data_IF_155674794424
#
_entry.id   IF_155674794424
#
_cell.length_a   1.000
_cell.length_b   1.000
_cell.length_c   1.000
_cell.angle_alpha   90.00
_cell.angle_beta   90.00
_cell.angle_gamma   90.00
#
_symmetry.space_group_name_H-M   'P 1'
#
loop_
_entity.id
_entity.type
_entity.pdbx_description
1 polymer ?
#
# COMPACT_ATOMS: atom_id res chain seq x y z
N UNK A 1 9.97 27.67 -2.84
CA UNK A 1 10.11 26.34 -2.85
C UNK A 1 11.30 25.50 -2.41
N UNK A 2 11.38 25.34 -1.08
CA UNK A 2 12.73 24.89 -0.21
C UNK A 2 12.96 23.63 -0.72
N UNK A 3 14.39 23.73 -1.29
CA UNK A 3 15.30 22.61 -1.46
C UNK A 3 15.90 22.01 -0.80
N UNK A 4 15.17 21.08 -0.08
CA UNK A 4 15.93 20.26 1.31
C UNK A 4 16.25 19.27 0.68
N UNK A 5 18.01 19.31 1.14
CA UNK A 5 18.57 18.14 0.47
C UNK A 5 18.16 16.54 1.31
N UNK A 6 17.50 15.64 0.12
CA UNK A 6 17.50 14.59 0.96
C UNK A 6 18.56 14.06 1.04
N UNK A 7 18.84 13.20 2.02
CA UNK A 7 20.03 12.03 1.91
C UNK A 7 20.65 11.16 1.50
N UNK A 8 21.70 11.14 0.73
CA UNK A 8 21.96 10.14 -0.28
C UNK A 8 21.67 8.64 0.17
N UNK A 9 20.72 8.31 -0.19
CA UNK A 9 20.30 7.12 0.44
C UNK A 9 19.75 6.09 -1.15
N UNK A 10 20.42 5.02 -1.14
CA UNK A 10 19.97 4.39 -2.97
C UNK A 10 18.59 4.07 -3.15
N UNK A 11 18.15 4.56 -2.19
CA UNK A 11 16.76 4.15 -1.93
C UNK A 11 15.41 5.98 -2.38
N UNK A 12 16.55 6.67 -2.31
CA UNK A 12 16.41 7.85 -3.24
C UNK A 12 16.12 8.25 -5.02
N UNK A 13 16.90 7.20 -5.40
CA UNK A 13 16.36 6.37 -6.72
C UNK A 13 15.54 5.87 -6.84
N UNK A 14 15.02 4.92 -5.70
CA UNK A 14 13.76 4.17 -5.62
C UNK A 14 12.42 5.08 -5.44
N UNK A 15 12.37 6.10 -4.57
CA UNK A 15 11.71 6.59 -4.64
C UNK A 15 10.89 7.74 -5.74
N UNK A 16 12.28 8.06 -6.78
CA UNK A 16 11.83 8.23 -8.07
C UNK A 16 11.19 8.05 -9.05
N UNK A 17 11.63 6.55 -9.08
CA UNK A 17 11.29 5.12 -9.43
C UNK A 17 9.74 4.99 -9.19
N UNK A 18 9.35 5.08 -8.18
CA UNK A 18 8.25 4.61 -7.07
C UNK A 18 6.98 5.64 -7.77
N UNK A 19 7.63 7.20 -8.17
CA UNK A 19 6.40 7.79 -8.19
C UNK A 19 5.90 7.53 -9.84
N UNK A 20 6.90 7.30 -10.40
CA UNK A 20 6.80 7.06 -11.73
C UNK A 20 5.76 5.87 -12.14
N UNK A 21 6.23 4.97 -10.73
CA UNK A 21 5.66 3.56 -10.92
C UNK A 21 4.06 3.71 -10.80
N UNK A 22 3.91 4.37 -9.48
CA UNK A 22 2.25 4.60 -8.85
C UNK A 22 1.21 5.41 -10.33
N UNK A 23 1.98 6.28 -10.69
CA UNK A 23 1.11 6.75 -11.93
C UNK A 23 0.82 5.57 -12.77
N UNK A 24 1.44 5.01 -13.25
CA UNK A 24 1.22 3.60 -14.33
C UNK A 24 0.58 2.63 -13.66
N UNK A 25 0.75 2.51 -12.44
CA UNK A 25 -0.40 0.97 -11.94
C UNK A 25 -1.26 1.14 -10.86
N UNK A 26 -1.42 2.26 -10.68
CA UNK A 26 -2.79 2.83 -9.66
C UNK A 26 -3.83 3.02 -10.69
N UNK A 27 -3.41 4.46 -11.80
CA UNK A 27 -4.39 4.78 -11.99
C UNK A 27 -5.18 4.12 -13.46
N UNK A 28 -4.63 3.45 -13.73
CA UNK A 28 -4.81 2.04 -14.97
C UNK A 28 -5.77 0.96 -14.57
N UNK A 29 -6.97 0.97 -14.72
CA UNK A 29 -7.42 -0.22 -14.19
C UNK A 29 -7.96 -1.17 -15.32
N UNK A 30 -6.86 -1.83 -15.98
CA UNK A 30 -7.31 -2.37 -17.27
C UNK A 30 -7.59 -3.88 -17.55
N UNK A 31 -7.81 -4.69 -16.36
CA UNK A 31 -7.82 -6.01 -16.27
C UNK A 31 -9.18 -6.45 -15.28
N UNK A 32 -10.21 -5.34 -15.12
CA UNK A 32 -11.06 -5.82 -13.89
C UNK A 32 -11.60 -5.02 -13.00
N UNK A 33 -12.19 -4.85 -11.81
CA UNK A 33 -12.50 -4.14 -11.13
C UNK A 33 -11.89 -4.52 -9.73
N UNK A 34 -11.76 -2.82 -8.92
CA UNK A 34 -10.70 -2.70 -7.43
C UNK A 34 -11.80 -1.83 -6.65
N UNK A 35 -11.51 -2.41 -5.66
CA UNK A 35 -12.13 -1.48 -4.41
C UNK A 35 -11.19 -1.60 -3.37
N UNK A 36 -10.51 -0.40 -3.27
CA UNK A 36 -9.69 -0.10 -1.78
C UNK A 36 -10.48 0.88 -0.84
N UNK A 37 -10.46 0.32 0.53
CA UNK A 37 -11.33 1.06 1.51
C UNK A 37 -10.30 0.90 2.47
N UNK A 38 -9.92 2.24 2.65
CA UNK A 38 -9.00 2.71 4.31
C UNK A 38 -9.52 3.38 5.45
N UNK A 39 -9.80 2.49 6.19
CA UNK A 39 -10.31 3.33 7.42
C UNK A 39 -8.97 3.74 8.60
N UNK A 40 -9.10 4.78 8.98
CA UNK A 40 -8.11 5.40 10.08
C UNK A 40 -8.92 5.17 11.62
N UNK A 41 -8.51 4.39 12.09
CA UNK A 41 -8.84 4.31 13.47
C UNK A 41 -8.52 5.46 14.66
N UNK A 42 -9.73 5.96 15.45
CA UNK A 42 -9.18 7.09 16.33
C UNK A 42 -7.61 6.67 17.17
N UNK A 43 -7.70 5.25 17.49
CA UNK A 43 -6.94 4.64 18.09
C UNK A 43 -5.30 4.79 17.82
N UNK A 44 -5.14 4.78 15.89
CA UNK A 44 -3.63 5.26 15.57
C UNK A 44 -3.74 3.88 14.60
N UNK A 45 -4.28 2.67 14.38
CA UNK A 45 -4.37 1.48 13.86
C UNK A 45 -4.85 2.17 12.61
N UNK A 46 -4.52 1.93 11.36
CA UNK A 46 -4.71 2.13 10.00
C UNK A 46 -5.27 1.04 9.41
N UNK A 47 -6.37 0.56 9.17
CA UNK A 47 -6.50 -0.88 8.28
C UNK A 47 -6.58 -0.44 7.03
N UNK A 48 -6.15 -0.86 5.42
CA UNK A 48 -6.68 -1.09 4.73
C UNK A 48 -6.86 -2.24 3.93
N UNK A 49 -8.09 -2.36 3.07
CA UNK A 49 -8.53 -3.82 2.08
C UNK A 49 -8.70 -3.51 1.49
N UNK A 50 -8.20 -4.29 0.03
CA UNK A 50 -8.21 -4.27 -0.98
C UNK A 50 -8.53 -5.58 -2.12
N UNK A 51 -9.85 -5.12 -2.77
CA UNK A 51 -10.71 -6.58 -3.45
C UNK A 51 -10.28 -6.32 -4.62
N UNK A 52 -9.81 -7.12 -5.54
CA UNK A 52 -9.76 -7.18 -7.05
C UNK A 52 -10.59 -8.29 -7.55
N UNK A 53 -11.19 -7.88 -8.24
CA UNK A 53 -12.18 -8.92 -9.23
C UNK A 53 -11.24 -9.17 -10.91
N UNK A 54 -10.74 -9.63 -11.51
CA UNK A 54 -9.92 -10.14 -12.87
C UNK A 54 -11.90 -10.54 -13.51
N UNK A 55 -11.64 -10.12 -14.49
CA UNK A 55 -12.56 -10.11 -15.68
C UNK A 55 -12.20 -11.30 -16.71
N UNK A 56 -11.17 -11.53 -16.44
CA UNK A 56 -11.22 -12.44 -17.59
C UNK A 56 -11.51 -14.20 -16.58
N UNK A 57 -10.73 -14.44 -15.63
CA UNK A 57 -11.04 -15.77 -14.95
C UNK A 57 -12.12 -15.44 -13.62
N UNK A 58 -12.72 -13.88 -13.38
CA UNK A 58 -14.10 -13.71 -12.28
C UNK A 58 -13.33 -13.99 -10.98
N UNK A 59 -12.24 -14.50 -10.68
CA UNK A 59 -11.70 -14.76 -9.34
C UNK A 59 -11.78 -13.52 -8.88
N UNK A 60 -11.94 -13.64 -7.37
CA UNK A 60 -11.98 -12.25 -6.67
C UNK A 60 -10.28 -12.55 -5.37
N UNK A 61 -9.61 -11.59 -5.77
CA UNK A 61 -8.80 -11.73 -4.71
C UNK A 61 -9.18 -9.88 -3.82
N UNK A 62 -8.36 -11.21 -2.34
CA UNK A 62 -8.39 -9.97 -1.28
C UNK A 62 -7.37 -9.82 -0.33
N UNK A 63 -7.15 -8.50 -0.08
CA UNK A 63 -5.74 -8.27 0.78
C UNK A 63 -6.21 -7.37 2.06
N UNK A 64 -5.96 -7.73 2.93
CA UNK A 64 -6.28 -7.45 4.17
C UNK A 64 -4.79 -6.59 5.10
N UNK A 65 -4.79 -5.49 5.05
CA UNK A 65 -3.02 -4.30 5.79
C UNK A 65 -3.48 -3.80 6.80
N UNK A 66 -3.07 -4.24 8.00
CA UNK A 66 -3.11 -3.41 9.42
C UNK A 66 -1.51 -2.64 9.60
N UNK A 67 -2.03 -1.41 9.34
CA UNK A 67 -0.71 -0.85 9.89
C UNK A 67 -0.81 0.08 11.33
N UNK A 68 0.50 -0.15 12.04
CA UNK A 68 0.45 0.61 13.54
C UNK A 68 1.53 1.54 13.31
N UNK A 69 1.52 2.85 13.62
CA UNK A 69 2.59 3.92 13.59
C UNK A 69 2.68 4.19 15.05
N UNK A 70 3.76 4.32 16.09
CA UNK A 70 3.90 4.64 17.16
C UNK A 70 5.26 5.77 16.70
N UNK A 71 4.85 7.24 16.63
CA UNK A 71 6.14 7.85 16.10
C UNK A 71 6.67 8.51 17.03
N UNK A 72 6.35 8.55 18.63
CA UNK A 72 7.05 8.77 19.97
C UNK A 72 8.09 7.68 20.20
N UNK A 73 8.07 6.29 19.67
CA UNK A 73 8.86 5.80 19.95
C UNK A 73 9.84 5.18 18.35
N UNK A 74 9.48 6.01 17.39
CA UNK A 74 10.45 5.71 16.06
C UNK A 74 9.35 4.22 14.80
N UNK A 75 8.53 3.48 15.79
CA UNK A 75 8.20 1.99 15.19
C UNK A 75 7.07 2.30 14.68
N UNK A 76 7.29 1.64 13.63
CA UNK A 76 6.04 0.96 12.69
C UNK A 76 5.50 -0.11 12.02
N UNK A 77 4.64 -0.98 12.62
CA UNK A 77 4.28 -1.72 12.56
C UNK A 77 3.19 -2.42 11.35
N UNK A 78 3.83 -3.03 10.09
CA UNK A 78 2.87 -3.10 8.64
C UNK A 78 3.10 -4.82 8.90
N UNK A 79 1.70 -5.14 8.30
CA UNK A 79 1.28 -6.84 8.35
C UNK A 79 -0.01 -6.84 7.57
N UNK A 80 0.50 -7.65 6.84
CA UNK A 80 -0.69 -7.82 5.42
C UNK A 80 -0.94 -9.49 5.18
N UNK A 81 -2.45 -9.68 5.18
CA UNK A 81 -2.84 -10.75 4.97
C UNK A 81 -3.94 -11.23 3.54
N UNK A 82 -3.43 -12.04 2.66
CA UNK A 82 -4.19 -12.48 1.48
C UNK A 82 -5.39 -13.27 1.71
N UNK A 83 -6.75 -13.24 1.10
CA UNK A 83 -7.61 -14.27 0.71
C UNK A 83 -6.98 -15.61 0.69
N UNK A 84 -5.64 -15.89 0.22
CA UNK A 84 -5.03 -17.45 0.09
C UNK A 84 -3.78 -17.57 1.51
N UNK A 85 -4.60 -16.84 2.59
CA UNK A 85 -3.93 -17.05 4.40
C UNK A 85 -2.42 -16.78 3.88
N UNK A 86 -1.94 -16.13 3.12
CA UNK A 86 -0.30 -15.72 2.68
C UNK A 86 -0.27 -14.42 3.70
N UNK A 87 0.58 -15.01 5.02
CA UNK A 87 0.90 -13.68 6.06
C UNK A 87 2.19 -13.26 5.62
N UNK A 88 2.67 -11.24 5.03
CA UNK A 88 3.39 -10.87 4.69
C UNK A 88 3.67 -9.53 5.94
N UNK A 89 5.16 -9.06 6.15
CA UNK A 89 5.68 -8.32 6.85
C UNK A 89 6.04 -7.02 6.30
#
# INVERSE_FOLDING_TARGET
MSNQPVPPNWKASAYKQRSSNDLLSKDLPVFGTSLEVKTKTPSGPVFKVAGTRDNKSAVINGDVEAKYADPKNGLVITQAWTTANVLRV
#
